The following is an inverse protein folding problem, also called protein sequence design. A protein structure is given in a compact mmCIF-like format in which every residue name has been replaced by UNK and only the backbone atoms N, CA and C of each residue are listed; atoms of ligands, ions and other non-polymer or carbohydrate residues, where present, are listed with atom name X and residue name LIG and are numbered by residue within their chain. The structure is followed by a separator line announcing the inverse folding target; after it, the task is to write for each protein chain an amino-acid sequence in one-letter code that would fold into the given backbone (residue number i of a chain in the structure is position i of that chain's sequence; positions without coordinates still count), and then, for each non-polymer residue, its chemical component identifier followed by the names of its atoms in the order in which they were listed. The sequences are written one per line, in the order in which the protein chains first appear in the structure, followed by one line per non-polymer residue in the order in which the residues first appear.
data_IF_217509556261
#
_entry.id   IF_217509556261
#
_cell.length_a   1.000
_cell.length_b   1.000
_cell.length_c   1.000
_cell.angle_alpha   90.00
_cell.angle_beta   90.00
_cell.angle_gamma   90.00
#
_symmetry.space_group_name_H-M   'P 1'
#
loop_
_entity.id
_entity.type
_entity.pdbx_description
1 polymer ?
#
# COMPACT_ATOMS: atom_id res chain seq x y z
N UNK A 1 -18.03 -36.93 -70.98
CA UNK A 1 -18.01 -35.21 -71.46
C UNK A 1 -17.83 -34.78 -69.93
N UNK A 2 -16.66 -34.67 -69.54
CA UNK A 2 -15.42 -34.39 -70.11
C UNK A 2 -15.88 -32.94 -68.91
N UNK A 3 -14.98 -33.15 -67.55
CA UNK A 3 -13.65 -32.93 -67.60
C UNK A 3 -13.18 -31.16 -67.90
N UNK A 4 -12.56 -30.61 -66.81
CA UNK A 4 -10.88 -30.63 -66.11
C UNK A 4 -10.91 -29.94 -64.90
N UNK A 5 -10.03 -30.22 -63.89
CA UNK A 5 -9.85 -29.73 -62.83
C UNK A 5 -7.91 -30.15 -63.10
N UNK A 6 -7.62 -29.14 -63.07
CA UNK A 6 -5.46 -30.02 -63.58
C UNK A 6 -4.77 -29.76 -62.08
N UNK A 7 -4.03 -31.24 -62.43
CA UNK A 7 -2.95 -31.54 -61.16
C UNK A 7 -2.18 -30.93 -60.72
N UNK A 8 -1.45 -30.57 -59.48
CA UNK A 8 -0.40 -31.14 -58.60
C UNK A 8 1.27 -30.88 -59.60
N UNK A 9 2.32 -31.01 -58.79
CA UNK A 9 2.99 -31.68 -57.87
C UNK A 9 4.00 -31.19 -57.75
N UNK A 10 4.22 -32.57 -56.32
CA UNK A 10 5.33 -31.73 -55.17
C UNK A 10 7.17 -32.47 -55.55
N UNK A 11 7.72 -31.53 -54.89
CA UNK A 11 8.99 -32.45 -54.46
C UNK A 11 9.96 -31.48 -53.40
N UNK A 12 10.31 -32.27 -52.42
CA UNK A 12 11.35 -32.54 -51.71
C UNK A 12 12.24 -32.30 -51.51
N UNK A 13 12.26 -31.91 -50.27
CA UNK A 13 13.66 -32.08 -49.59
C UNK A 13 15.44 -31.45 -50.06
N UNK A 14 15.93 -30.59 -49.66
CA UNK A 14 17.54 -31.30 -48.79
C UNK A 14 17.97 -29.93 -47.88
N UNK A 15 18.57 -30.81 -47.18
CA UNK A 15 19.41 -30.36 -46.65
C UNK A 15 21.14 -29.64 -46.98
N UNK A 16 21.35 -28.80 -46.41
CA UNK A 16 23.21 -28.25 -46.28
C UNK A 16 23.48 -27.31 -45.77
N UNK A 17 24.45 -27.50 -44.16
CA UNK A 17 24.95 -26.40 -43.86
C UNK A 17 26.39 -26.21 -44.63
N UNK A 18 27.00 -24.97 -44.35
CA UNK A 18 28.23 -24.39 -45.02
C UNK A 18 29.21 -24.73 -43.67
N UNK A 19 30.16 -25.25 -43.72
CA UNK A 19 31.07 -25.39 -42.72
C UNK A 19 32.18 -24.55 -43.05
N UNK A 20 33.06 -23.58 -42.11
CA UNK A 20 34.95 -23.26 -41.87
C UNK A 20 35.38 -23.37 -42.88
N UNK A 21 36.68 -22.81 -43.15
CA UNK A 21 37.67 -21.85 -42.25
C UNK A 21 38.13 -20.93 -42.70
N UNK A 22 38.82 -19.83 -42.16
CA UNK A 22 40.35 -20.15 -41.52
C UNK A 22 40.99 -19.11 -41.12
N UNK A 23 42.08 -18.99 -40.58
CA UNK A 23 43.26 -18.69 -39.65
C UNK A 23 43.12 -17.15 -40.09
N UNK A 24 43.87 -15.95 -39.44
CA UNK A 24 44.88 -15.58 -39.14
C UNK A 24 44.93 -14.55 -38.24
N UNK A 25 46.11 -14.51 -37.41
CA UNK A 25 46.41 -13.03 -36.13
C UNK A 25 46.26 -11.94 -36.43
N UNK A 26 46.09 -11.18 -35.32
CA UNK A 26 46.66 -9.70 -34.85
C UNK A 26 46.14 -9.23 -34.04
N UNK A 27 46.83 -8.95 -32.57
CA UNK A 27 47.10 -8.07 -31.19
C UNK A 27 45.66 -7.71 -30.55
N UNK A 28 45.82 -8.15 -29.45
CA UNK A 28 44.76 -7.33 -28.71
C UNK A 28 45.73 -6.00 -27.84
N UNK A 29 45.60 -4.70 -27.77
CA UNK A 29 46.20 -3.95 -27.23
C UNK A 29 45.67 -4.04 -25.39
N UNK A 30 46.97 -3.45 -24.65
CA UNK A 30 46.85 -3.50 -23.32
C UNK A 30 45.81 -3.00 -22.69
N UNK A 31 45.38 -3.25 -21.68
CA UNK A 31 44.61 -2.62 -20.40
C UNK A 31 45.09 -1.16 -19.85
N UNK A 32 44.65 -0.43 -20.17
CA UNK A 32 44.78 1.04 -19.82
C UNK A 32 44.16 1.07 -18.36
N UNK A 33 44.52 1.97 -17.50
CA UNK A 33 44.45 2.00 -15.79
C UNK A 33 43.17 2.48 -15.72
N UNK A 34 42.79 1.13 -14.26
CA UNK A 34 41.72 1.60 -13.65
C UNK A 34 41.43 3.22 -12.98
N UNK A 35 40.64 4.10 -13.34
CA UNK A 35 40.24 5.05 -12.69
C UNK A 35 39.68 4.86 -10.93
N UNK A 36 40.18 4.99 -10.01
CA UNK A 36 39.73 5.20 -8.71
C UNK A 36 38.25 4.93 -8.79
N UNK A 37 37.41 3.93 -8.31
CA UNK A 37 35.89 3.87 -8.44
C UNK A 37 35.84 4.73 -6.85
N UNK A 38 35.01 6.26 -7.72
CA UNK A 38 34.59 7.02 -6.39
C UNK A 38 33.34 6.25 -5.36
N UNK A 39 34.12 6.04 -4.18
CA UNK A 39 33.17 5.57 -3.12
C UNK A 39 31.96 7.21 -3.29
N UNK A 40 31.34 6.88 -3.48
CA UNK A 40 29.72 7.78 -3.31
C UNK A 40 30.14 7.54 -1.96
N UNK A 41 30.43 8.68 -0.72
CA UNK A 41 30.23 9.39 0.74
C UNK A 41 28.79 9.09 0.32
N UNK A 42 27.79 8.12 1.36
CA UNK A 42 26.82 8.58 1.19
C UNK A 42 26.32 10.12 1.64
N UNK A 43 25.74 10.54 0.49
CA UNK A 43 25.03 12.15 0.61
C UNK A 43 24.03 11.91 2.00
N UNK A 44 24.39 12.54 2.79
CA UNK A 44 24.13 13.05 3.75
C UNK A 44 22.98 13.65 3.76
N UNK A 45 22.13 13.15 3.39
CA UNK A 45 20.61 14.13 3.55
C UNK A 45 20.59 14.74 4.71
N UNK A 46 20.83 15.89 4.59
CA UNK A 46 20.55 16.35 6.20
C UNK A 46 19.12 17.02 6.45
N UNK A 47 18.91 15.72 7.18
CA UNK A 47 17.44 15.06 7.71
C UNK A 47 17.44 16.20 8.74
N UNK A 48 16.86 16.86 8.83
CA UNK A 48 16.05 18.10 10.08
C UNK A 48 14.89 16.98 10.51
N UNK A 49 15.42 16.00 10.95
CA UNK A 49 13.99 15.42 11.42
C UNK A 49 14.79 14.86 12.98
N UNK A 50 13.73 15.53 13.82
CA UNK A 50 14.30 15.84 15.88
C UNK A 50 14.40 14.02 15.19
N UNK A 51 15.61 13.55 16.75
CA UNK A 51 15.82 12.30 17.51
C UNK A 51 14.59 12.01 18.02
N UNK A 52 13.82 10.52 17.64
CA UNK A 52 13.19 9.94 18.87
C UNK A 52 13.66 9.32 19.57
N UNK A 53 13.63 9.79 21.21
CA UNK A 53 14.80 8.99 21.92
C UNK A 53 13.47 7.99 22.62
N UNK A 54 14.58 6.58 22.96
CA UNK A 54 13.53 5.60 23.35
C UNK A 54 12.56 4.83 22.31
N UNK A 55 12.63 4.57 21.29
CA UNK A 55 12.10 4.45 20.40
C UNK A 55 12.66 3.64 19.82
N UNK A 56 13.14 1.83 20.20
CA UNK A 56 13.79 1.21 20.00
C UNK A 56 12.88 0.22 18.86
N UNK A 57 11.76 -0.11 18.44
CA UNK A 57 11.10 -0.92 17.70
C UNK A 57 10.79 -0.44 16.17
N UNK A 58 9.45 -0.65 15.60
CA UNK A 58 9.15 0.30 14.92
C UNK A 58 9.02 1.30 14.47
N UNK A 59 9.37 2.42 13.40
CA UNK A 59 9.53 3.79 13.68
C UNK A 59 7.87 4.17 14.09
N UNK A 60 7.85 5.56 14.35
CA UNK A 60 6.64 6.29 15.02
C UNK A 60 5.27 6.05 13.78
N UNK A 61 6.12 6.65 12.57
CA UNK A 61 5.36 6.63 11.46
C UNK A 61 5.00 5.36 11.15
N UNK A 62 5.80 4.35 11.05
CA UNK A 62 5.33 2.85 10.38
C UNK A 62 3.80 2.78 11.76
N UNK A 63 4.20 2.69 13.32
CA UNK A 63 3.16 2.22 14.17
C UNK A 63 1.77 3.24 13.33
N UNK A 64 2.42 4.37 13.27
CA UNK A 64 0.44 5.68 12.72
C UNK A 64 0.39 4.65 11.78
N UNK A 65 1.53 4.09 10.21
CA UNK A 65 0.99 3.85 9.02
C UNK A 65 -0.41 2.46 9.38
N UNK A 66 0.33 1.64 10.65
CA UNK A 66 -0.38 0.24 10.75
C UNK A 66 -1.41 0.84 11.07
N UNK A 67 -1.60 2.43 12.31
CA UNK A 67 -3.17 2.06 12.56
C UNK A 67 -4.00 2.78 11.65
N UNK A 68 -3.55 3.36 10.31
CA UNK A 68 -4.25 3.78 9.48
C UNK A 68 -4.69 2.99 8.09
N UNK A 69 -3.62 1.43 8.39
CA UNK A 69 -3.72 0.66 7.79
C UNK A 69 -5.09 -0.01 8.24
N UNK A 70 -5.22 -0.67 9.45
CA UNK A 70 -6.63 -0.98 10.14
C UNK A 70 -7.74 0.21 10.38
N UNK A 71 -7.51 1.55 9.92
CA UNK A 71 -9.04 2.50 10.27
C UNK A 71 -9.47 2.29 8.42
N UNK A 72 -8.05 2.22 7.74
CA UNK A 72 -8.89 2.19 6.37
C UNK A 72 -9.71 0.83 6.07
N UNK A 73 -9.56 -0.44 6.64
CA UNK A 73 -10.33 -2.13 6.37
C UNK A 73 -11.51 -1.06 7.65
N UNK A 74 -11.32 -0.68 8.28
CA UNK A 74 -12.75 -0.40 9.18
C UNK A 74 -13.59 0.61 7.99
N UNK A 75 -13.15 1.04 7.30
CA UNK A 75 -13.57 2.41 6.42
C UNK A 75 -14.19 1.42 4.75
N UNK A 76 -13.80 0.72 4.17
CA UNK A 76 -13.97 -0.27 3.81
C UNK A 76 -15.20 -0.91 4.19
N UNK A 77 -15.35 -1.67 5.18
CA UNK A 77 -15.80 -2.10 5.61
C UNK A 77 -17.29 -1.50 5.94
N UNK A 78 -17.39 -0.29 6.43
CA UNK A 78 -18.59 0.86 6.18
C UNK A 78 -19.48 0.61 4.97
N UNK A 79 -18.08 1.34 3.68
CA UNK A 79 -18.78 1.56 2.14
C UNK A 79 -19.05 0.17 1.98
N UNK A 80 -18.74 -0.52 1.69
CA UNK A 80 -19.34 -2.39 1.24
C UNK A 80 -20.54 -2.61 2.11
N UNK A 81 -20.62 -2.26 3.37
CA UNK A 81 -21.98 -2.55 3.68
C UNK A 81 -23.07 -1.60 3.83
N UNK A 82 -22.89 -0.46 3.23
CA UNK A 82 -23.45 0.88 3.23
C UNK A 82 -24.25 0.25 1.27
N UNK A 83 -23.21 0.23 0.45
CA UNK A 83 -23.84 -0.44 -0.86
C UNK A 83 -24.83 -1.70 -0.48
N UNK A 84 -24.43 -2.70 0.29
CA UNK A 84 -24.82 -3.84 0.11
C UNK A 84 -26.54 -3.55 0.67
N UNK A 85 -26.60 -2.76 1.44
CA UNK A 85 -27.98 -2.53 2.30
C UNK A 85 -28.95 -2.10 0.84
N UNK A 86 -28.67 -1.59 -0.05
CA UNK A 86 -29.70 -1.22 -1.15
C UNK A 86 -29.38 -2.11 -2.28
N UNK A 87 -28.43 -2.71 -2.26
CA UNK A 87 -27.53 -3.60 -3.89
C UNK A 87 -28.27 -5.33 -3.53
N UNK A 88 -28.12 -5.76 -2.52
CA UNK A 88 -28.20 -6.96 -1.94
C UNK A 88 -28.52 -7.30 -0.25
N UNK A 89 -29.75 -6.89 0.38
CA UNK A 89 -29.96 -6.71 1.39
C UNK A 89 -29.66 -8.37 1.84
N UNK A 90 -29.92 -9.36 1.74
CA UNK A 90 -29.28 -10.76 2.03
C UNK A 90 -27.98 -10.81 2.44
N UNK A 91 -26.92 -10.28 1.72
CA UNK A 91 -25.96 -10.20 1.99
C UNK A 91 -25.48 -9.25 2.75
N UNK A 92 -25.80 -8.06 3.17
CA UNK A 92 -26.13 -7.44 4.00
C UNK A 92 -26.38 -7.90 5.51
N UNK A 93 -27.40 -8.71 5.66
CA UNK A 93 -28.00 -9.22 6.94
C UNK A 93 -26.40 -10.56 7.44
N UNK A 94 -26.37 -11.16 6.31
CA UNK A 94 -24.76 -12.27 6.43
C UNK A 94 -23.62 -11.42 7.01
N UNK A 95 -22.93 -10.24 6.31
CA UNK A 95 -22.06 -9.27 6.83
C UNK A 95 -22.47 -8.57 8.39
N UNK A 96 -23.66 -8.12 8.43
CA UNK A 96 -23.91 -7.78 9.96
C UNK A 96 -23.55 -8.34 10.99
N UNK A 97 -24.23 -10.12 10.67
CA UNK A 97 -23.96 -11.25 11.82
C UNK A 97 -22.43 -11.57 11.50
N UNK A 98 -21.65 -11.87 10.87
CA UNK A 98 -20.56 -11.60 10.64
C UNK A 98 -19.61 -10.42 11.35
N UNK A 99 -19.81 -9.53 11.53
CA UNK A 99 -19.34 -8.28 12.65
C UNK A 99 -19.80 -8.65 13.98
N UNK A 100 -20.86 -9.32 14.05
CA UNK A 100 -21.45 -8.86 15.28
C UNK A 100 -20.25 -10.14 16.07
N UNK A 101 -19.74 -11.32 15.32
CA UNK A 101 -18.85 -12.31 15.83
C UNK A 101 -17.09 -11.95 15.61
N UNK A 102 -16.90 -11.25 14.73
CA UNK A 102 -15.93 -10.87 14.15
C UNK A 102 -14.77 -9.45 14.66
N UNK A 103 -14.30 -8.86 15.20
CA UNK A 103 -13.58 -7.57 15.62
C UNK A 103 -12.69 -6.68 14.65
N UNK A 104 -12.84 -5.73 14.24
CA UNK A 104 -12.26 -5.11 13.51
C UNK A 104 -10.97 -4.27 13.70
N UNK A 105 -10.56 -4.42 15.05
CA UNK A 105 -9.31 -3.98 15.74
C UNK A 105 -7.88 -4.66 14.71
N UNK A 106 -7.84 -5.42 14.20
CA UNK A 106 -6.98 -6.02 13.10
C UNK A 106 -7.93 -6.49 11.63
N UNK A 107 -7.48 -5.87 10.77
CA UNK A 107 -7.67 -5.27 9.66
C UNK A 107 -7.35 -6.82 8.88
N UNK A 108 -6.61 -7.19 8.83
CA UNK A 108 -5.86 -8.36 8.14
C UNK A 108 -6.43 -9.39 8.64
N UNK A 109 -6.16 -9.75 10.21
CA UNK A 109 -7.09 -11.33 10.61
C UNK A 109 -8.37 -10.95 9.99
N UNK A 110 -9.01 -9.72 10.04
CA UNK A 110 -10.93 -9.78 9.61
C UNK A 110 -11.18 -10.07 8.55
N UNK A 111 -10.37 -9.53 7.32
CA UNK A 111 -10.34 -10.17 5.77
C UNK A 111 -9.92 -11.39 5.49
N UNK A 112 -8.69 -12.10 6.62
CA UNK A 112 -8.75 -13.33 6.61
C UNK A 112 -9.89 -14.17 7.33
N UNK A 113 -10.25 -14.10 8.26
CA UNK A 113 -11.10 -15.12 8.62
C UNK A 113 -12.61 -14.91 7.64
N UNK A 114 -13.20 -13.52 7.12
CA UNK A 114 -14.19 -13.55 6.29
C UNK A 114 -14.10 -14.17 5.02
N UNK A 115 -12.66 -14.53 4.44
CA UNK A 115 -12.50 -15.02 3.35
C UNK A 115 -12.65 -16.65 3.31
N UNK A 116 -12.31 -16.81 4.37
CA UNK A 116 -12.55 -18.73 4.47
C UNK A 116 -13.93 -18.72 5.51
N UNK A 117 -15.04 -17.94 5.79
CA UNK A 117 -16.34 -18.72 5.87
C UNK A 117 -17.25 -18.91 4.99
N UNK A 118 -17.41 -18.64 3.64
CA UNK A 118 -17.66 -18.45 2.63
C UNK A 118 -17.12 -18.48 1.22
N UNK A 119 -17.98 -19.22 0.20
CA UNK A 119 -17.48 -18.80 -1.13
C UNK A 119 -17.90 -17.09 -1.26
N UNK A 120 -19.64 -17.19 -1.00
CA UNK A 120 -19.67 -15.04 -0.49
C UNK A 120 -18.74 -14.25 -0.10
N UNK A 121 -18.50 -14.68 1.59
CA UNK A 121 -17.83 -14.01 2.10
C UNK A 121 -16.32 -13.56 1.52
N UNK A 122 -16.19 -14.75 1.10
CA UNK A 122 -14.51 -14.57 0.15
C UNK A 122 -14.91 -13.26 -0.82
N UNK A 123 -16.25 -13.28 -1.61
CA UNK A 123 -16.10 -12.20 -2.68
C UNK A 123 -16.40 -10.93 -2.21
N UNK A 124 -17.02 -11.12 -0.65
CA UNK A 124 -16.84 -9.72 0.10
C UNK A 124 -15.58 -9.20 0.00
N UNK A 125 -14.52 -10.31 0.75
CA UNK A 125 -13.25 -9.74 1.58
C UNK A 125 -12.98 -9.31 0.63
N UNK A 126 -12.43 -9.66 -1.02
CA UNK A 126 -12.02 -9.64 -2.43
C UNK A 126 -12.59 -8.40 -2.75
N UNK A 127 -13.88 -7.98 -2.20
CA UNK A 127 -14.33 -6.43 -2.76
C UNK A 127 -13.57 -5.48 -1.23
N UNK A 128 -13.90 -5.68 -0.13
CA UNK A 128 -13.33 -4.86 0.84
C UNK A 128 -11.71 -4.67 0.69
N UNK A 129 -10.59 -5.42 0.48
CA UNK A 129 -9.15 -5.45 -0.28
C UNK A 129 -9.41 -4.28 -1.30
N UNK A 130 -9.94 -4.33 -1.77
CA UNK A 130 -10.30 -3.65 -3.57
C UNK A 130 -10.68 -2.09 -3.21
N UNK A 131 -11.76 -1.87 -2.10
CA UNK A 131 -12.04 -0.64 -1.43
C UNK A 131 -11.28 -0.18 -0.76
N UNK A 132 -10.47 -0.55 0.40
CA UNK A 132 -9.84 -0.33 1.28
C UNK A 132 -8.30 0.51 0.20
N UNK A 133 -8.13 -0.27 -0.62
CA UNK A 133 -6.89 0.33 -1.78
C UNK A 133 -7.11 1.39 -2.36
N UNK A 134 -8.45 1.80 -3.51
CA UNK A 134 -9.04 2.59 -3.79
C UNK A 134 -9.11 3.81 -2.54
N UNK A 135 -9.81 3.25 -1.63
CA UNK A 135 -9.91 5.07 -0.96
C UNK A 135 -8.85 5.37 -0.22
N UNK A 136 -7.46 4.35 0.28
CA UNK A 136 -6.53 5.07 0.67
C UNK A 136 -5.74 5.68 -0.37
N UNK A 137 -5.41 5.57 -1.58
CA UNK A 137 -4.74 6.13 -2.36
C UNK A 137 -5.72 6.94 -3.10
N UNK A 138 -6.57 7.08 -3.49
CA UNK A 138 -7.10 8.07 -4.35
C UNK A 138 -8.29 9.00 -3.47
N UNK A 139 -9.11 8.70 -2.80
CA UNK A 139 -10.13 9.26 -2.02
C UNK A 139 -9.83 10.20 -0.41
N UNK A 140 -9.11 9.18 0.18
CA UNK A 140 -8.38 9.68 1.52
C UNK A 140 -7.69 11.20 1.47
N UNK A 141 -7.89 12.20 1.84
CA UNK A 141 -7.31 13.40 1.79
C UNK A 141 -6.14 13.55 2.82
N UNK A 142 -5.16 12.90 2.57
CA UNK A 142 -3.41 13.05 3.04
C UNK A 142 -3.25 14.18 3.25
N UNK A 143 -3.44 15.35 2.78
CA UNK A 143 -3.34 16.61 2.92
C UNK A 143 -4.16 17.28 4.27
N UNK A 144 -5.31 17.11 3.90
CA UNK A 144 -6.33 17.76 4.92
C UNK A 144 -6.01 17.15 6.41
N UNK A 145 -5.58 15.60 6.30
CA UNK A 145 -5.18 15.32 7.19
C UNK A 145 -4.40 15.07 8.15
N UNK A 146 -2.59 15.91 7.22
CA UNK A 146 -2.09 16.60 8.11
C UNK A 146 -1.90 17.99 8.39
N UNK A 147 -2.74 18.59 7.59
CA UNK A 147 -3.27 19.97 7.99
C UNK A 147 -4.41 19.36 9.53
N UNK A 148 -5.44 18.85 9.33
CA UNK A 148 -5.92 18.55 10.82
C UNK A 148 -5.09 18.22 12.05
N UNK A 149 -3.78 17.18 11.81
CA UNK A 149 -3.11 16.91 12.62
C UNK A 149 -2.23 18.05 13.29
N UNK A 150 -1.55 19.05 12.92
CA UNK A 150 -1.39 19.97 12.88
C UNK A 150 -2.11 21.46 13.68
N UNK A 151 -3.41 21.26 13.42
CA UNK A 151 -4.50 22.21 13.97
C UNK A 151 -4.47 21.52 15.30
N UNK A 152 -4.76 20.22 15.31
CA UNK A 152 -5.42 19.71 16.58
C UNK A 152 -3.92 20.13 18.10
N UNK A 153 -2.75 19.75 17.43
CA UNK A 153 -1.65 20.09 18.05
C UNK A 153 -1.80 21.32 19.07
N UNK A 154 -1.67 22.41 17.91
CA UNK A 154 -2.06 23.69 18.01
C UNK A 154 -2.88 24.41 19.18
N UNK A 155 -4.31 23.95 18.61
CA UNK A 155 -5.58 24.34 19.51
C UNK A 155 -5.09 23.51 20.55
N UNK A 156 -5.09 22.02 20.87
CA UNK A 156 -4.99 21.70 22.25
C UNK A 156 -3.93 22.42 23.13
N UNK A 157 -2.82 22.89 22.54
CA UNK A 157 -1.58 23.29 23.49
C UNK A 157 -2.30 24.88 24.06
N UNK A 158 -2.81 25.35 22.78
CA UNK A 158 -3.21 26.67 24.00
C UNK A 158 -4.81 26.69 24.76
N UNK A 159 -5.44 26.05 24.62
CA UNK A 159 -6.41 25.60 25.41
C UNK A 159 -6.12 25.14 26.41
N UNK A 160 -5.01 24.40 26.70
CA UNK A 160 -4.44 23.61 27.63
C UNK A 160 -4.03 24.47 28.99
N UNK A 161 -2.84 25.75 28.14
CA UNK A 161 -2.36 26.42 28.76
C UNK A 161 -3.34 27.87 28.91
N UNK A 162 -4.48 28.10 28.53
CA UNK A 162 -5.57 29.13 28.66
C UNK A 162 -6.26 28.22 29.97
N UNK A 163 -6.59 27.01 30.11
CA UNK A 163 -7.40 26.42 31.39
C UNK A 163 -6.72 26.28 32.07
N UNK A 164 -5.14 26.01 32.38
CA UNK A 164 -4.68 26.22 33.36
C UNK A 164 -3.90 27.51 34.27
N UNK A 165 -4.37 28.42 33.58
CA UNK A 165 -3.92 30.23 34.01
C UNK A 165 -5.57 30.52 34.69
N UNK A 166 -6.44 30.09 34.04
CA UNK A 166 -7.86 30.12 34.24
C UNK A 166 -8.21 29.58 36.06
N UNK A 167 -7.71 28.39 36.31
CA UNK A 167 -7.84 27.71 37.30
C UNK A 167 -6.67 28.37 38.23
N UNK A 168 -5.31 28.50 38.69
CA UNK A 168 -4.58 29.27 39.08
C UNK A 168 -5.42 30.92 39.29
N UNK A 169 -5.81 31.13 38.60
CA UNK A 169 -6.24 32.68 39.19
C UNK A 169 -7.31 32.55 40.07
N UNK A 170 -8.35 31.53 40.25
CA UNK A 170 -9.92 31.32 40.85
C UNK A 170 -9.04 30.93 42.15
N UNK A 171 -8.04 30.55 42.45
CA UNK A 171 -7.20 29.85 43.46
C UNK A 171 -6.72 30.87 44.33
N UNK A 172 -6.03 32.12 43.85
CA UNK A 172 -5.79 33.47 44.36
C UNK A 172 -6.05 34.13 45.12
N UNK A 173 -7.74 34.11 44.38
CA UNK A 173 -8.93 34.89 44.98
C UNK A 173 -9.52 34.34 46.26
N UNK A 174 -9.67 33.31 46.52
CA UNK A 174 -10.53 32.70 47.90
C UNK A 174 -9.68 32.62 49.06
N UNK A 175 -7.83 32.80 48.67
CA UNK A 175 -6.89 32.92 49.86
C UNK A 175 -6.62 34.51 50.43
N UNK A 176 -7.91 35.40 50.87
CA UNK A 176 -7.69 36.86 51.23
C UNK A 176 -8.61 36.62 52.01
#
# INVERSE_FOLDING_TARGET
MEASATMLPLSQVHRFFPHKPNRSKLACPPCGPSKPRRTSLPSRLHCQKMYVPGFGEASPEAKAANNLHSFFTYIAVRIVTAQLESYNPEAYEEMMEFLSRNSLNDGDQFCANLMRESSRHNALALRILEVRSAYCKNDFEWDNLKRLAFKMVDESNTRLMRDYVLEISHVEGEGK
#
